data_IF_101855464811
#
_entry.id   IF_101855464811
#
_cell.length_a   1.000
_cell.length_b   1.000
_cell.length_c   1.000
_cell.angle_alpha   90.00
_cell.angle_beta   90.00
_cell.angle_gamma   90.00
#
_symmetry.space_group_name_H-M   'P 1'
#
loop_
_entity.id
_entity.type
_entity.pdbx_description
1 polymer ?
#
# COMPACT_ATOMS: atom_id res chain seq x y z
N UNK A 1 40.19 53.62 27.42
CA UNK A 1 40.69 53.00 27.90
C UNK A 1 39.54 52.34 29.55
N UNK A 2 38.33 52.31 29.38
CA UNK A 2 37.71 51.83 30.10
C UNK A 2 36.41 50.17 30.23
N UNK A 3 37.61 49.39 30.54
CA UNK A 3 37.19 47.72 30.63
C UNK A 3 36.37 47.67 31.84
N UNK A 4 35.37 47.52 32.52
CA UNK A 4 34.96 46.37 32.69
C UNK A 4 33.51 46.27 33.40
N UNK A 5 32.65 45.51 33.02
CA UNK A 5 31.51 44.26 33.78
C UNK A 5 30.60 44.37 33.06
N UNK A 6 30.70 43.47 32.28
CA UNK A 6 29.81 42.33 31.61
C UNK A 6 30.14 40.57 32.31
N UNK A 7 29.67 40.65 33.76
CA UNK A 7 29.55 39.20 34.40
C UNK A 7 28.13 38.93 33.75
N UNK A 8 28.31 37.76 33.30
CA UNK A 8 27.88 36.65 32.26
C UNK A 8 27.28 35.67 33.51
N UNK A 9 26.48 36.10 34.40
CA UNK A 9 25.52 34.80 34.87
C UNK A 9 25.02 34.15 34.38
N UNK A 10 25.41 32.89 33.40
CA UNK A 10 24.98 31.76 32.53
C UNK A 10 25.30 31.07 33.18
N UNK A 11 24.85 31.12 34.65
CA UNK A 11 25.05 29.24 36.09
C UNK A 11 23.95 29.24 36.79
N UNK A 12 22.80 30.26 36.43
CA UNK A 12 21.68 29.45 36.74
C UNK A 12 20.92 28.35 36.83
N UNK A 13 20.69 27.77 38.13
CA UNK A 13 20.04 26.44 37.95
C UNK A 13 19.12 26.09 37.11
N UNK A 14 18.33 24.98 36.65
CA UNK A 14 17.08 25.27 35.83
C UNK A 14 15.69 25.30 37.35
N UNK A 15 14.97 25.93 36.58
CA UNK A 15 13.68 25.65 37.44
C UNK A 15 13.54 24.74 37.82
N UNK A 16 12.84 24.16 39.42
CA UNK A 16 12.24 23.46 39.88
C UNK A 16 10.71 22.74 39.55
N UNK A 17 11.26 21.82 38.51
CA UNK A 17 9.50 21.58 37.79
C UNK A 17 9.55 20.87 38.99
N UNK A 18 7.88 21.34 39.71
CA UNK A 18 7.35 20.35 40.65
C UNK A 18 7.05 18.84 40.21
N UNK A 19 6.89 17.98 41.05
CA UNK A 19 6.38 16.79 40.73
C UNK A 19 5.04 16.64 40.12
N UNK A 20 4.02 17.64 41.32
CA UNK A 20 2.58 17.79 40.81
C UNK A 20 2.13 17.89 39.27
N UNK A 21 3.47 19.36 38.57
CA UNK A 21 2.42 19.63 37.48
C UNK A 21 3.26 18.60 36.46
N UNK A 22 4.10 18.25 36.58
CA UNK A 22 4.85 16.96 35.67
C UNK A 22 3.21 15.67 35.89
N UNK A 23 2.63 15.79 36.45
CA UNK A 23 1.83 14.41 36.71
C UNK A 23 0.62 14.62 36.05
N UNK A 24 -0.04 15.77 36.28
CA UNK A 24 -0.94 16.42 35.22
C UNK A 24 -0.55 16.83 33.83
N UNK A 25 0.38 17.36 33.39
CA UNK A 25 0.88 17.30 31.87
C UNK A 25 0.74 15.95 31.66
N UNK A 26 1.12 14.86 32.18
CA UNK A 26 1.61 13.45 31.53
C UNK A 26 0.15 13.30 31.59
N UNK A 27 -1.31 13.35 32.13
CA UNK A 27 -2.68 13.22 32.21
C UNK A 27 -3.04 13.66 31.11
N UNK A 28 -2.96 14.87 31.06
CA UNK A 28 -3.50 15.76 29.97
C UNK A 28 -3.03 15.06 28.43
N UNK A 29 -1.49 15.08 28.82
CA UNK A 29 -0.77 14.38 27.41
C UNK A 29 -1.75 13.21 26.88
N UNK A 30 -1.71 12.61 27.86
CA UNK A 30 -2.50 11.02 27.69
C UNK A 30 -4.32 11.33 26.74
N UNK A 31 -4.74 12.06 27.24
CA UNK A 31 -6.18 12.50 27.17
C UNK A 31 -5.82 12.81 25.81
N UNK A 32 -4.97 13.90 25.43
CA UNK A 32 -5.02 14.07 23.95
C UNK A 32 -4.83 13.07 23.21
N UNK A 33 -3.66 12.56 23.32
CA UNK A 33 -3.62 11.07 22.80
C UNK A 33 -4.61 10.30 22.47
N UNK A 34 -5.26 10.03 23.22
CA UNK A 34 -6.55 9.17 23.14
C UNK A 34 -7.54 9.79 22.39
N UNK A 35 -7.98 11.29 22.26
CA UNK A 35 -8.52 11.99 21.48
C UNK A 35 -8.21 11.98 19.87
N UNK A 36 -6.90 11.72 19.76
CA UNK A 36 -6.28 12.09 18.08
C UNK A 36 -6.47 10.38 17.91
N UNK A 37 -6.08 9.28 18.51
CA UNK A 37 -6.65 8.20 18.20
C UNK A 37 -7.86 7.93 18.20
N UNK A 38 -8.87 8.43 18.80
CA UNK A 38 -10.49 7.99 18.51
C UNK A 38 -10.73 8.70 16.65
N UNK A 39 -10.29 10.07 17.00
CA UNK A 39 -10.21 11.08 15.52
C UNK A 39 -9.96 10.23 14.58
N UNK A 40 -8.72 9.89 14.13
CA UNK A 40 -8.15 8.68 13.75
C UNK A 40 -9.32 7.89 13.16
N UNK A 41 -9.89 6.84 14.26
CA UNK A 41 -10.43 5.85 13.93
C UNK A 41 -11.94 5.86 13.52
N UNK A 42 -12.00 7.35 13.75
CA UNK A 42 -13.84 7.45 13.40
C UNK A 42 -13.25 8.22 11.89
N UNK A 43 -12.00 9.10 11.26
CA UNK A 43 -12.04 9.25 9.85
C UNK A 43 -11.99 7.61 8.95
N UNK A 44 -11.15 6.92 9.21
CA UNK A 44 -11.16 5.62 9.08
C UNK A 44 -12.34 4.79 8.32
N UNK A 45 -13.03 4.86 9.64
CA UNK A 45 -14.48 4.33 9.36
C UNK A 45 -15.92 5.19 8.73
N UNK A 46 -15.54 6.57 8.70
CA UNK A 46 -16.35 7.40 7.54
C UNK A 46 -16.14 7.10 6.00
N UNK A 47 -14.60 6.89 5.87
CA UNK A 47 -13.67 6.80 4.66
C UNK A 47 -14.05 5.06 3.87
N UNK A 48 -14.63 4.27 4.95
CA UNK A 48 -14.86 2.81 4.98
C UNK A 48 -16.60 2.48 4.60
N UNK A 49 -17.01 3.26 4.99
CA UNK A 49 -18.53 3.87 4.90
C UNK A 49 -18.69 4.56 3.15
N UNK A 50 -17.91 5.49 3.07
CA UNK A 50 -17.71 5.85 1.84
C UNK A 50 -17.46 4.95 0.54
N UNK A 51 -16.53 4.01 0.80
CA UNK A 51 -16.47 3.68 -0.42
C UNK A 51 -17.27 2.33 -0.74
N UNK A 52 -17.96 2.02 0.64
CA UNK A 52 -18.76 0.95 0.53
C UNK A 52 -20.48 1.50 -0.22
N UNK A 53 -20.61 3.11 0.24
CA UNK A 53 -21.47 2.92 -0.40
C UNK A 53 -21.08 3.57 -2.17
N UNK A 54 -20.14 4.09 -2.52
CA UNK A 54 -19.59 4.27 -3.80
C UNK A 54 -19.56 2.45 -4.38
N UNK A 55 -19.32 1.36 -4.08
CA UNK A 55 -19.32 0.38 -4.57
C UNK A 55 -20.80 -0.54 -4.46
N UNK A 56 -21.30 0.10 -3.85
CA UNK A 56 -23.15 -0.33 -3.79
C UNK A 56 -23.74 -0.04 -4.96
N UNK A 57 -23.32 1.67 -4.80
CA UNK A 57 -23.83 2.44 -6.12
C UNK A 57 -23.57 2.23 -7.73
N UNK A 58 -22.33 2.03 -7.62
CA UNK A 58 -21.29 1.56 -9.38
C UNK A 58 -22.11 0.35 -9.29
N UNK A 59 -22.51 -0.78 -8.18
CA UNK A 59 -23.39 -2.14 -8.20
C UNK A 59 -24.62 -1.89 -8.79
N UNK A 60 -25.37 -1.28 -8.76
CA UNK A 60 -26.95 -0.65 -8.64
C UNK A 60 -26.81 -0.13 -10.01
N UNK A 61 -26.06 1.13 -10.76
CA UNK A 61 -25.75 1.49 -12.11
C UNK A 61 -25.47 0.20 -13.08
N UNK A 62 -24.35 -0.56 -12.77
CA UNK A 62 -24.13 -1.65 -13.28
C UNK A 62 -25.21 -2.63 -13.65
N UNK A 63 -26.01 -3.05 -12.52
CA UNK A 63 -27.49 -3.74 -12.75
C UNK A 63 -28.65 -3.03 -13.72
N UNK A 64 -28.24 -1.97 -13.27
CA UNK A 64 -29.71 -1.30 -14.08
C UNK A 64 -29.17 -0.98 -15.79
N UNK A 65 -27.83 -1.35 -16.07
CA UNK A 65 -27.10 -1.00 -17.28
C UNK A 65 -27.06 -2.33 -18.00
N UNK A 66 -26.95 -3.39 -17.20
CA UNK A 66 -27.05 -4.62 -17.45
C UNK A 66 -28.69 -5.68 -17.87
N UNK A 67 -29.74 -4.98 -16.92
CA UNK A 67 -30.74 -5.21 -17.32
C UNK A 67 -31.13 -5.23 -19.00
N UNK A 68 -31.02 -6.88 -19.02
CA UNK A 68 -31.52 -6.82 -19.98
C UNK A 68 -33.13 -6.84 -20.76
N UNK A 69 -33.96 -5.62 -21.75
CA UNK A 69 -34.99 -5.08 -21.69
C UNK A 69 -35.42 -6.87 -21.30
N UNK A 70 -37.01 -6.30 -20.70
CA UNK A 70 -37.94 -7.42 -20.23
C UNK A 70 -38.74 -8.13 -21.41
N UNK A 71 -38.67 -7.39 -22.17
CA UNK A 71 -39.30 -8.24 -23.44
C UNK A 71 -38.22 -9.59 -23.68
N UNK A 72 -36.83 -9.78 -23.78
CA UNK A 72 -36.24 -10.29 -24.17
C UNK A 72 -35.96 -11.48 -23.06
N UNK A 73 -36.19 -11.10 -21.62
CA UNK A 73 -36.37 -11.73 -20.51
C UNK A 73 -37.58 -12.80 -20.25
N UNK A 74 -38.59 -12.29 -21.13
CA UNK A 74 -39.90 -13.26 -21.59
C UNK A 74 -39.74 -13.61 -22.40
N UNK A 75 -39.50 -13.13 -23.94
CA UNK A 75 -39.26 -14.08 -24.61
C UNK A 75 -38.30 -15.68 -24.43
N UNK A 76 -37.24 -15.24 -23.41
CA UNK A 76 -36.22 -16.50 -23.56
C UNK A 76 -36.81 -17.32 -22.01
N UNK A 77 -38.07 -16.61 -21.09
CA UNK A 77 -38.93 -17.60 -20.19
C UNK A 77 -39.40 -18.48 -21.12
N UNK A 78 -40.39 -17.72 -21.49
CA UNK A 78 -41.64 -18.57 -22.78
C UNK A 78 -41.03 -19.80 -23.53
N UNK A 79 -39.70 -19.38 -23.93
CA UNK A 79 -38.81 -20.83 -24.77
C UNK A 79 -38.47 -21.30 -23.98
N UNK A 80 -37.92 -20.97 -22.98
CA UNK A 80 -37.38 -22.32 -21.62
C UNK A 80 -38.57 -23.36 -21.72
N UNK A 81 -40.21 -22.68 -21.62
CA UNK A 81 -41.16 -23.35 -21.14
C UNK A 81 -41.56 -24.46 -22.82
N UNK A 82 -41.30 -24.04 -23.68
CA UNK A 82 -41.95 -24.15 -24.95
C UNK A 82 -40.49 -25.42 -25.14
N UNK A 83 -39.42 -25.22 -24.86
CA UNK A 83 -38.45 -26.15 -25.14
C UNK A 83 -38.48 -27.06 -24.31
N UNK A 84 -38.53 -27.58 -23.75
CA UNK A 84 -39.08 -28.80 -22.67
C UNK A 84 -39.79 -29.75 -23.12
N UNK A 85 -40.50 -29.36 -24.50
CA UNK A 85 -41.00 -30.24 -25.40
C UNK A 85 -40.66 -30.29 -26.78
N UNK A 86 -39.57 -30.04 -27.13
CA UNK A 86 -38.87 -30.20 -28.57
C UNK A 86 -37.42 -30.07 -28.89
N UNK A 87 -37.32 -31.29 -28.97
CA UNK A 87 -35.61 -31.84 -29.45
C UNK A 87 -34.33 -30.78 -29.59
N UNK A 88 -33.56 -31.25 -28.98
CA UNK A 88 -31.99 -31.49 -28.85
C UNK A 88 -31.44 -31.65 -30.25
N UNK A 89 -31.50 -30.53 -30.77
CA UNK A 89 -30.74 -29.89 -31.94
C UNK A 89 -29.24 -29.17 -31.66
N UNK A 90 -28.58 -29.74 -32.29
CA UNK A 90 -26.98 -29.40 -31.56
C UNK A 90 -27.16 -28.32 -32.08
N UNK A 91 -26.44 -26.82 -31.67
CA UNK A 91 -26.36 -25.60 -32.16
C UNK A 91 -24.69 -25.85 -32.56
N UNK A 92 -24.55 -25.51 -33.79
CA UNK A 92 -22.88 -25.28 -34.17
C UNK A 92 -22.98 -24.35 -34.18
N UNK A 93 -21.62 -23.85 -33.33
CA UNK A 93 -21.67 -22.15 -32.87
C UNK A 93 -20.09 -22.28 -34.04
N UNK A 94 -20.20 -21.13 -35.53
CA UNK A 94 -18.84 -21.20 -36.30
C UNK A 94 -18.40 -19.51 -34.92
N UNK A 95 -17.32 -19.84 -34.10
CA UNK A 95 -16.03 -18.87 -33.89
C UNK A 95 -15.51 -18.49 -35.23
N UNK A 96 -15.85 -17.64 -36.11
CA UNK A 96 -14.79 -17.04 -37.01
C UNK A 96 -14.09 -15.90 -36.18
N UNK A 97 -13.19 -16.10 -36.08
CA UNK A 97 -11.68 -14.51 -35.08
C UNK A 97 -11.97 -13.41 -36.17
N UNK A 98 -13.22 -12.23 -35.70
CA UNK A 98 -13.24 -11.01 -36.51
C UNK A 98 -12.02 -10.63 -35.82
N UNK A 99 -10.54 -10.85 -36.22
CA UNK A 99 -9.61 -9.93 -35.82
C UNK A 99 -9.74 -8.47 -36.83
N UNK A 100 -10.05 -7.41 -35.82
CA UNK A 100 -10.69 -6.00 -35.97
C UNK A 100 -9.35 -5.58 -36.17
N UNK A 101 -9.14 -5.08 -37.41
CA UNK A 101 -7.97 -4.01 -38.18
C UNK A 101 -8.42 -2.66 -37.41
N UNK A 102 -7.76 -2.70 -35.73
CA UNK A 102 -8.09 -1.48 -34.71
C UNK A 102 -6.58 -0.51 -35.07
N UNK A 103 -5.64 -0.89 -35.80
CA UNK A 103 -4.89 -0.64 -36.04
C UNK A 103 -3.90 0.95 -37.19
N UNK A 104 -4.90 0.19 -38.05
CA UNK A 104 -4.87 1.55 -39.23
C UNK A 104 -5.31 2.76 -39.51
N UNK A 105 -5.37 3.50 -37.85
CA UNK A 105 -5.83 4.51 -37.93
C UNK A 105 -4.89 5.37 -36.43
N UNK A 106 -3.89 5.27 -36.46
CA UNK A 106 -2.64 5.92 -35.87
C UNK A 106 -2.02 6.51 -36.22
N UNK A 107 -2.06 7.76 -36.68
CA UNK A 107 -1.57 9.00 -37.07
C UNK A 107 0.05 8.77 -36.90
N UNK A 108 0.17 9.76 -38.54
CA UNK A 108 1.86 9.02 -38.91
C UNK A 108 2.48 9.86 -37.97
N UNK A 109 2.23 11.02 -37.00
CA UNK A 109 2.73 11.98 -36.39
C UNK A 109 2.96 11.67 -34.86
N UNK A 110 2.81 10.53 -34.32
CA UNK A 110 2.96 9.99 -33.25
C UNK A 110 4.31 9.14 -33.05
N UNK A 111 4.60 8.97 -34.47
CA UNK A 111 6.34 8.13 -34.28
C UNK A 111 7.25 7.93 -33.74
N UNK A 112 7.42 9.58 -33.37
CA UNK A 112 8.67 10.30 -33.58
C UNK A 112 9.09 9.77 -32.03
N UNK A 113 8.35 9.66 -30.93
CA UNK A 113 8.57 9.56 -29.42
C UNK A 113 8.32 7.85 -29.12
N UNK A 114 8.24 6.99 -30.39
CA UNK A 114 8.18 5.76 -29.85
C UNK A 114 9.56 5.11 -30.15
N UNK A 115 9.43 4.22 -29.57
CA UNK A 115 10.87 3.20 -28.95
C UNK A 115 10.65 1.80 -29.52
N UNK A 116 11.20 1.82 -30.79
CA UNK A 116 10.49 0.56 -31.49
C UNK A 116 11.10 -0.68 -30.31
N UNK A 117 9.67 -1.76 -30.24
CA UNK A 117 10.33 -3.13 -29.26
C UNK A 117 11.37 -3.88 -29.72
N UNK A 118 12.01 -3.84 -30.67
CA UNK A 118 13.05 -4.68 -30.93
C UNK A 118 14.60 -3.55 -30.51
N UNK A 119 14.68 -2.30 -29.91
CA UNK A 119 15.66 -1.79 -30.18
C UNK A 119 15.65 -1.06 -28.55
N UNK A 120 14.43 -1.34 -27.75
CA UNK A 120 14.52 -0.63 -26.60
C UNK A 120 15.87 -1.29 -25.38
N UNK A 121 16.35 -2.39 -25.85
CA UNK A 121 17.81 -2.52 -25.01
C UNK A 121 18.99 -2.03 -25.44
N UNK A 122 18.64 -1.33 -26.13
CA UNK A 122 20.01 -0.26 -26.66
C UNK A 122 19.41 0.73 -25.55
N UNK A 123 18.50 1.58 -25.57
CA UNK A 123 18.62 2.83 -24.70
C UNK A 123 18.08 2.38 -23.53
N UNK A 124 18.68 1.37 -23.00
CA UNK A 124 18.66 0.53 -21.52
C UNK A 124 17.33 0.27 -21.09
N UNK A 125 15.91 0.39 -21.96
CA UNK A 125 15.12 -0.09 -21.41
C UNK A 125 15.03 -1.58 -21.65
N UNK A 126 14.04 -2.38 -20.35
CA UNK A 126 13.69 -3.65 -20.50
C UNK A 126 12.69 -4.02 -20.44
N UNK A 127 11.96 -4.27 -21.50
CA UNK A 127 10.22 -4.81 -21.22
C UNK A 127 9.72 -5.96 -20.90
N UNK A 128 9.16 -5.83 -20.00
CA UNK A 128 9.43 -7.14 -18.93
C UNK A 128 7.56 -7.44 -18.84
N UNK A 129 7.34 -8.96 -19.38
CA UNK A 129 6.05 -9.27 -19.39
C UNK A 129 5.14 -9.47 -17.72
N UNK A 130 4.22 -9.03 -17.25
CA UNK A 130 4.12 -9.53 -16.56
C UNK A 130 3.98 -11.18 -16.26
N UNK A 131 3.62 -11.81 -16.92
CA UNK A 131 3.55 -13.35 -17.13
C UNK A 131 5.24 -13.94 -16.87
N UNK A 132 5.98 -13.11 -17.84
CA UNK A 132 7.13 -13.24 -16.99
C UNK A 132 8.10 -12.90 -16.18
N UNK A 133 7.24 -12.19 -15.04
CA UNK A 133 7.65 -12.58 -13.82
C UNK A 133 6.57 -13.21 -13.03
N UNK A 134 7.60 -14.14 -12.66
CA UNK A 134 7.27 -15.20 -11.57
C UNK A 134 7.59 -14.70 -10.39
N UNK A 135 6.89 -13.38 -10.13
CA UNK A 135 6.49 -12.67 -9.12
C UNK A 135 5.05 -13.48 -8.32
N UNK A 136 4.83 -14.47 -7.57
CA UNK A 136 3.66 -14.95 -7.22
C UNK A 136 3.59 -13.87 -5.78
N UNK A 137 2.29 -13.71 -5.86
CA UNK A 137 1.96 -12.84 -4.83
C UNK A 137 2.12 -13.29 -3.00
N UNK A 138 3.46 -12.88 -2.61
CA UNK A 138 4.10 -13.75 -1.26
C UNK A 138 2.86 -13.62 -0.29
N UNK A 139 3.01 -14.80 0.26
CA UNK A 139 1.60 -15.25 1.43
C UNK A 139 2.23 -14.22 2.44
N UNK A 140 1.30 -14.45 3.58
CA UNK A 140 1.64 -13.02 4.72
C UNK A 140 2.75 -13.18 5.47
N UNK A 141 2.70 -14.73 5.51
CA UNK A 141 4.17 -15.35 6.30
C UNK A 141 5.32 -15.37 5.77
N UNK A 142 5.55 -14.81 4.29
CA UNK A 142 6.59 -14.81 3.62
C UNK A 142 6.69 -13.69 3.94
N UNK A 143 6.04 -12.34 3.63
CA UNK A 143 6.13 -11.62 3.83
C UNK A 143 6.42 -10.62 4.81
N UNK A 144 6.35 -10.84 5.91
CA UNK A 144 6.69 -11.16 7.43
C UNK A 144 8.00 -11.72 7.47
N UNK A 145 8.12 -12.68 7.32
CA UNK A 145 9.59 -13.13 7.55
C UNK A 145 10.77 -12.56 6.21
N UNK A 146 10.57 -11.90 4.89
CA UNK A 146 11.06 -10.96 3.53
C UNK A 146 11.28 -9.52 5.03
N UNK A 147 10.12 -9.16 5.85
CA UNK A 147 10.45 -7.62 6.33
C UNK A 147 11.31 -8.41 7.57
N UNK A 148 11.24 -8.87 8.35
CA UNK A 148 11.99 -9.08 9.46
C UNK A 148 13.52 -9.38 8.92
N UNK A 149 13.84 -10.03 7.69
CA UNK A 149 15.31 -10.00 6.90
C UNK A 149 15.69 -8.64 6.30
N UNK A 150 14.82 -7.90 6.03
CA UNK A 150 15.17 -6.36 5.48
C UNK A 150 15.28 -5.85 6.89
N UNK A 151 14.95 -5.79 7.41
CA UNK A 151 14.82 -4.29 8.90
C UNK A 151 15.75 -5.28 9.82
N UNK A 152 16.05 -6.04 9.93
CA UNK A 152 16.90 -6.75 11.23
C UNK A 152 18.06 -7.45 10.79
N UNK A 153 18.10 -7.95 9.51
CA UNK A 153 19.41 -8.59 8.98
C UNK A 153 20.28 -8.10 7.65
N UNK A 154 20.02 -7.21 7.82
CA UNK A 154 20.87 -6.05 6.58
C UNK A 154 22.75 -6.42 6.70
N UNK A 155 22.71 -6.56 5.24
CA UNK A 155 23.88 -7.19 5.24
C UNK A 155 24.64 -6.06 5.56
N UNK A 156 25.70 -6.22 6.19
CA UNK A 156 26.56 -5.50 7.14
C UNK A 156 26.28 -4.49 8.48
N UNK A 157 25.09 -5.53 8.92
CA UNK A 157 24.74 -5.01 10.20
C UNK A 157 24.40 -6.15 11.20
N UNK A 158 25.31 -6.86 11.77
CA UNK A 158 24.94 -7.57 12.38
C UNK A 158 23.82 -7.50 13.77
N UNK A 159 23.32 -8.60 13.98
CA UNK A 159 22.35 -8.25 15.42
C UNK A 159 23.25 -8.49 16.27
N UNK A 160 23.52 -7.50 17.38
CA UNK A 160 23.75 -7.88 18.74
C UNK A 160 22.72 -8.39 19.11
N UNK A 161 23.39 -9.62 19.94
CA UNK A 161 22.21 -10.15 21.22
C UNK A 161 22.32 -9.26 22.67
N UNK A 162 21.59 -9.58 23.50
CA UNK A 162 21.32 -8.44 24.76
C UNK A 162 22.75 -9.41 25.52
N UNK A 163 23.17 -10.46 25.38
CA UNK A 163 24.54 -10.92 25.89
C UNK A 163 26.16 -10.48 25.39
N UNK A 164 25.90 -10.01 24.01
CA UNK A 164 27.13 -9.53 23.50
C UNK A 164 26.77 -7.87 23.75
N UNK A 165 25.83 -6.88 24.05
CA UNK A 165 25.66 -5.76 24.70
C UNK A 165 26.38 -5.78 25.83
N UNK A 166 25.87 -6.43 27.14
CA UNK A 166 26.77 -6.89 28.16
C UNK A 166 28.13 -7.19 28.38
N UNK A 167 28.16 -8.10 27.17
CA UNK A 167 29.90 -8.31 27.33
C UNK A 167 30.51 -7.30 26.96
N UNK A 168 30.33 -6.41 26.18
CA UNK A 168 30.72 -5.19 25.09
C UNK A 168 30.88 -4.04 26.73
N UNK A 169 29.61 -4.32 26.96
CA UNK A 169 29.60 -3.16 28.41
C UNK A 169 30.66 -3.53 29.23
N UNK A 170 30.63 -4.12 29.75
CA UNK A 170 31.68 -4.59 31.03
C UNK A 170 32.83 -4.63 30.63
N UNK A 171 33.47 -4.85 29.57
CA UNK A 171 34.73 -4.77 28.54
C UNK A 171 35.08 -3.27 28.71
N UNK A 172 34.36 -2.52 28.26
CA UNK A 172 34.61 -0.77 28.39
C UNK A 172 35.30 -0.81 29.85
N UNK A 173 33.85 -1.08 31.21
CA UNK A 173 33.99 -0.79 32.25
C UNK A 173 35.31 -1.49 32.80
N UNK A 174 35.98 -2.48 32.26
CA UNK A 174 37.45 -2.71 32.66
C UNK A 174 38.20 -2.09 31.47
N UNK A 175 37.92 -1.24 30.76
CA UNK A 175 38.97 -0.60 30.11
C UNK A 175 39.25 0.65 30.82
N UNK A 176 38.19 1.31 31.46
CA UNK A 176 38.05 2.33 31.90
C UNK A 176 38.50 2.49 33.51
N UNK A 177 38.32 1.48 34.10
CA UNK A 177 39.26 0.98 35.13
C UNK A 177 40.73 0.63 35.45
N UNK A 178 41.37 0.27 34.28
CA UNK A 178 42.80 0.04 33.91
C UNK A 178 43.26 1.42 33.29
N UNK A 179 42.48 2.11 33.30
CA UNK A 179 43.47 3.36 32.61
C UNK A 179 43.78 4.69 34.11
#
# INVERSE_FOLDING_TARGET
MSNSNHESDDDSAPESVPFVSSKLESVEQNQIIKEHINSIRESQKKKRIERQEKYIEQKKKKFDTLKLPDDLLEEVANESNVANKKEKSKIKIDLAPKSKKIFDSLEENAVSDFIPLKTYKQYGISVVNLESTNKKPLIASEKALAFKNQMFNRPGIRRQTAQESIALSLKRKISKISK
#
